data_IF_416506168663
#
_entry.id   IF_416506168663
#
_cell.length_a   1.000
_cell.length_b   1.000
_cell.length_c   1.000
_cell.angle_alpha   90.00
_cell.angle_beta   90.00
_cell.angle_gamma   90.00
#
_symmetry.space_group_name_H-M   'P 1'
#
loop_
_entity.id
_entity.type
_entity.pdbx_description
1 polymer ?
#
# COMPACT_ATOMS: atom_id res chain seq x y z
N UNK A 1 -7.38 21.62 -9.05
CA UNK A 1 -5.84 21.19 -8.61
C UNK A 1 -5.08 20.12 -8.68
N UNK A 2 -4.24 19.82 -9.55
CA UNK A 2 -3.55 18.30 -9.76
C UNK A 2 -2.64 18.48 -8.71
N UNK A 3 -2.77 17.72 -7.80
CA UNK A 3 -2.10 17.32 -6.58
C UNK A 3 -0.63 16.61 -7.47
N UNK A 4 1.05 17.07 -6.54
CA UNK A 4 1.81 17.38 -6.95
C UNK A 4 2.04 15.20 -6.65
N UNK A 5 2.90 14.78 -7.91
CA UNK A 5 3.19 13.14 -7.48
C UNK A 5 4.33 12.87 -6.21
N UNK A 6 5.42 13.82 -5.86
CA UNK A 6 6.06 13.85 -4.28
C UNK A 6 4.62 13.59 -3.23
N UNK A 7 3.73 14.53 -3.48
CA UNK A 7 2.65 14.16 -2.26
C UNK A 7 2.11 12.77 -2.57
N UNK A 8 2.21 12.03 -3.78
CA UNK A 8 1.45 10.93 -3.71
C UNK A 8 2.51 9.25 -3.09
N UNK A 9 3.79 9.92 -3.26
CA UNK A 9 4.96 9.18 -2.85
C UNK A 9 5.24 9.40 -1.59
N UNK A 10 4.89 10.38 -0.71
CA UNK A 10 4.88 10.75 0.39
C UNK A 10 3.74 9.85 1.17
N UNK A 11 2.56 9.90 0.75
CA UNK A 11 1.10 8.91 1.19
C UNK A 11 1.65 7.61 0.79
N UNK A 12 2.22 7.22 0.12
CA UNK A 12 2.59 5.92 0.09
C UNK A 12 3.94 5.26 1.05
N UNK A 13 4.73 6.16 1.59
CA UNK A 13 5.68 6.05 2.57
C UNK A 13 5.13 6.46 3.95
N UNK A 14 4.14 6.99 4.23
CA UNK A 14 3.22 7.21 5.48
C UNK A 14 2.40 5.98 5.32
N UNK A 15 1.93 5.49 4.45
CA UNK A 15 0.71 4.56 4.67
C UNK A 15 1.72 3.20 5.31
N UNK A 16 2.90 3.18 4.67
CA UNK A 16 3.51 2.07 4.60
C UNK A 16 4.43 2.09 5.75
N UNK A 17 4.51 2.92 6.89
CA UNK A 17 4.67 3.70 7.75
C UNK A 17 3.79 2.99 9.20
N UNK A 18 2.64 3.53 8.65
CA UNK A 18 1.32 3.17 9.60
C UNK A 18 1.12 1.55 9.68
N UNK A 19 0.90 0.87 8.42
CA UNK A 19 0.63 -0.59 8.51
C UNK A 19 1.56 -1.03 9.26
N UNK A 20 3.38 -0.99 9.57
CA UNK A 20 4.57 -1.08 10.40
C UNK A 20 3.80 -0.84 11.34
N UNK A 21 3.73 0.20 12.13
CA UNK A 21 3.25 0.27 13.46
C UNK A 21 1.71 -0.55 13.44
N UNK A 22 0.97 -0.44 13.33
CA UNK A 22 -0.35 -1.61 13.43
C UNK A 22 0.10 -2.93 13.62
N UNK A 23 0.87 -3.45 12.64
CA UNK A 23 1.02 -4.54 12.90
C UNK A 23 2.47 -5.06 13.49
N UNK A 24 2.80 -3.83 14.76
CA UNK A 24 4.23 -4.25 15.46
C UNK A 24 3.37 -5.51 16.72
N UNK A 25 3.97 -6.31 16.98
CA UNK A 25 3.39 -7.39 17.82
C UNK A 25 2.20 -8.16 17.23
N UNK A 26 1.81 -8.03 16.31
CA UNK A 26 1.01 -9.11 15.34
C UNK A 26 1.48 -10.47 15.10
N UNK A 27 1.34 -11.41 15.61
CA UNK A 27 1.24 -12.86 14.77
C UNK A 27 0.05 -12.85 13.48
N UNK A 28 -0.19 -13.98 12.65
CA UNK A 28 -0.96 -14.45 11.31
C UNK A 28 -2.38 -14.22 12.41
N UNK A 29 -1.97 -15.24 13.19
CA UNK A 29 -3.01 -15.95 14.32
C UNK A 29 -4.18 -14.62 15.14
N UNK A 30 -3.18 -13.25 15.49
CA UNK A 30 -3.77 -12.42 16.51
C UNK A 30 -4.02 -11.20 15.30
N UNK A 31 -3.91 -11.30 13.79
CA UNK A 31 -3.83 -10.89 13.17
C UNK A 31 -5.52 -10.96 12.73
N UNK A 32 -5.62 -12.46 12.56
CA UNK A 32 -6.83 -12.59 11.76
C UNK A 32 -8.13 -12.53 12.96
N UNK A 33 -7.53 -12.47 14.09
CA UNK A 33 -8.84 -12.05 15.20
C UNK A 33 -8.73 -10.89 15.50
N UNK A 34 -8.20 -9.71 14.98
CA UNK A 34 -8.28 -8.23 15.61
C UNK A 34 -8.87 -7.52 14.45
N UNK A 35 -10.29 -7.02 14.62
CA UNK A 35 -10.92 -7.01 13.39
C UNK A 35 -10.62 -5.14 13.38
N UNK A 36 -9.89 -4.44 14.71
CA UNK A 36 -9.62 -2.88 14.53
C UNK A 36 -8.68 -2.74 13.30
N UNK A 37 -7.80 -3.87 13.89
CA UNK A 37 -6.11 -3.58 13.30
C UNK A 37 -6.31 -4.29 11.65
N UNK A 38 -7.09 -5.16 11.34
CA UNK A 38 -7.58 -5.54 10.18
C UNK A 38 -8.19 -4.08 9.38
N UNK A 39 -9.38 -3.74 9.42
CA UNK A 39 -9.82 -2.56 9.58
C UNK A 39 -8.93 -1.12 9.10
N UNK A 40 -7.77 -0.88 10.08
CA UNK A 40 -7.20 0.28 9.86
C UNK A 40 -5.96 -0.13 8.71
N UNK A 41 -5.30 -1.74 8.57
CA UNK A 41 -3.97 -1.71 7.67
C UNK A 41 -5.01 -1.99 6.11
N UNK A 42 -6.27 -2.83 6.26
CA UNK A 42 -6.73 -2.03 4.87
C UNK A 42 -7.33 -1.50 4.92
N UNK A 43 -7.31 -0.15 5.23
CA UNK A 43 -7.41 1.38 4.85
C UNK A 43 -6.28 2.16 4.42
N UNK A 44 -5.36 1.76 5.14
CA UNK A 44 -3.89 1.85 4.90
C UNK A 44 -3.35 1.14 3.12
N UNK A 45 -3.28 0.48 2.97
CA UNK A 45 -3.59 -0.42 1.71
C UNK A 45 -4.04 0.36 0.06
N UNK A 46 -5.36 0.72 1.05
CA UNK A 46 -6.33 1.00 0.03
C UNK A 46 -5.93 3.07 -0.08
N UNK A 47 -5.29 3.23 0.86
CA UNK A 47 -4.58 4.71 0.21
C UNK A 47 -3.60 4.73 -0.41
N UNK A 48 -2.55 3.57 -0.56
CA UNK A 48 -1.57 3.49 -1.07
C UNK A 48 -2.02 2.81 -2.65
N UNK A 49 -2.86 2.20 -3.24
CA UNK A 49 -3.49 2.23 -4.46
C UNK A 49 -4.04 3.36 -5.00
N UNK A 50 -4.56 4.10 -3.81
CA UNK A 50 -5.08 5.37 -4.75
C UNK A 50 -4.24 6.32 -5.12
N UNK A 51 -3.08 6.42 -4.20
CA UNK A 51 -1.95 7.21 -4.62
C UNK A 51 -1.70 6.55 -5.89
N UNK A 52 -1.20 5.46 -5.73
CA UNK A 52 -0.56 4.82 -7.08
C UNK A 52 -1.45 4.92 -8.14
N UNK A 53 -2.70 5.23 -8.46
CA UNK A 53 -3.73 5.27 -10.14
C UNK A 53 -3.20 6.82 -10.29
N UNK A 54 -2.99 7.72 -9.34
CA UNK A 54 -2.91 9.06 -9.55
C UNK A 54 -1.89 9.55 -9.94
N UNK A 55 -0.51 8.80 -9.68
CA UNK A 55 0.79 9.40 -10.19
C UNK A 55 0.66 8.65 -11.77
N UNK A 56 1.65 9.98 -12.10
CA UNK A 56 1.22 9.80 -14.13
C UNK A 56 2.30 8.56 -14.30
N UNK A 57 1.21 7.76 -15.68
CA UNK A 57 2.05 6.63 -16.62
C UNK A 57 3.56 7.18 -16.92
N UNK A 58 3.65 8.36 -17.14
CA UNK A 58 4.94 9.14 -17.49
C UNK A 58 6.05 8.27 -16.13
N UNK A 59 5.62 8.60 -15.51
CA UNK A 59 6.50 9.16 -13.91
C UNK A 59 6.82 7.45 -13.70
N UNK A 60 5.77 6.53 -13.55
CA UNK A 60 5.81 5.31 -13.81
C UNK A 60 6.72 4.71 -14.18
N UNK A 61 6.23 4.97 -15.25
CA UNK A 61 7.81 4.20 -16.89
C UNK A 61 8.99 4.52 -16.19
N UNK A 62 9.31 5.29 -15.19
CA UNK A 62 10.96 5.57 -15.06
C UNK A 62 11.30 4.88 -13.84
N UNK A 63 10.55 3.90 -13.36
CA UNK A 63 10.23 3.13 -11.72
C UNK A 63 9.93 1.86 -12.50
N UNK A 64 10.75 0.97 -13.41
CA UNK A 64 10.06 -0.28 -13.73
C UNK A 64 9.91 -1.28 -12.51
N UNK A 65 10.78 -1.36 -11.84
CA UNK A 65 10.82 -2.56 -11.14
C UNK A 65 9.45 -2.29 -9.63
N UNK A 66 9.36 -1.20 -9.49
CA UNK A 66 7.64 -1.35 -8.89
C UNK A 66 6.64 -1.80 -9.66
N UNK A 67 5.60 -2.77 -9.49
CA UNK A 67 4.67 -3.14 -9.60
C UNK A 67 3.40 -2.33 -9.86
N UNK A 68 3.51 -1.17 -10.35
CA UNK A 68 2.68 -0.03 -10.44
C UNK A 68 1.11 -0.82 -10.96
N UNK A 69 0.73 -1.31 -11.28
CA UNK A 69 -0.22 -2.18 -12.24
C UNK A 69 -1.11 -2.67 -11.08
N UNK A 70 -0.26 -4.39 -10.48
CA UNK A 70 -0.48 -5.13 -9.36
C UNK A 70 -1.16 -3.78 -8.33
N UNK A 71 -0.64 -2.91 -7.50
CA UNK A 71 -0.72 -2.50 -6.84
C UNK A 71 -1.86 -0.92 -6.71
N UNK A 72 -2.42 -1.03 -8.34
CA UNK A 72 -3.35 -0.27 -8.67
C UNK A 72 -4.63 -1.29 -8.68
N UNK A 73 -4.34 -2.35 -8.84
CA UNK A 73 -5.74 -3.37 -9.04
C UNK A 73 -6.09 -4.08 -7.82
N UNK A 74 -4.62 -4.20 -6.95
CA UNK A 74 -5.30 -4.40 -5.51
C UNK A 74 -6.09 -3.74 -4.92
N UNK A 75 -6.50 -2.31 -5.20
CA UNK A 75 -7.25 -1.59 -4.99
C UNK A 75 -8.44 -2.13 -5.03
N UNK A 76 -8.77 -2.03 -6.44
CA UNK A 76 -9.99 -2.51 -6.90
C UNK A 76 -10.70 -3.76 -6.51
N UNK A 77 -10.11 -4.57 -5.97
CA UNK A 77 -10.08 -5.73 -5.77
C UNK A 77 -10.46 -5.49 -3.49
N UNK A 78 -10.22 -4.82 -3.09
CA UNK A 78 -10.41 -4.66 -1.77
C UNK A 78 -11.34 -3.28 -1.67
N UNK A 79 -11.86 -2.21 -2.56
CA UNK A 79 -12.89 -1.55 -2.74
C UNK A 79 -14.19 -2.36 -2.71
N UNK A 80 -14.17 -3.62 -3.38
CA UNK A 80 -15.26 -4.06 -3.75
C UNK A 80 -15.38 -5.82 -3.67
N UNK A 81 -14.33 -5.91 -2.46
CA UNK A 81 -14.67 -7.16 -1.65
C UNK A 81 -15.28 -7.18 -0.17
N UNK A 82 -16.45 -6.54 -0.06
CA UNK A 82 -16.90 -5.86 1.42
C UNK A 82 -17.61 -6.92 1.42
N UNK A 83 -17.44 -8.19 0.99
CA UNK A 83 -17.83 -9.64 1.46
C UNK A 83 -16.31 -10.32 1.34
N UNK A 84 -15.91 -10.62 2.25
CA UNK A 84 -14.56 -11.43 1.88
C UNK A 84 -13.22 -11.45 1.30
N UNK A 85 -12.77 -10.65 2.29
CA UNK A 85 -11.15 -9.75 2.16
C UNK A 85 -10.12 -10.98 2.65
N UNK A 86 -9.74 -11.72 1.75
CA UNK A 86 -8.82 -12.79 1.95
C UNK A 86 -7.32 -12.15 2.63
N UNK A 87 -7.58 -12.52 4.29
CA UNK A 87 -6.85 -11.96 5.27
C UNK A 87 -5.78 -12.41 4.85
N UNK A 88 -5.28 -13.39 4.48
CA UNK A 88 -4.25 -14.36 4.07
C UNK A 88 -3.23 -13.71 3.30
N UNK A 89 -3.37 -12.93 2.29
CA UNK A 89 -3.34 -12.30 1.00
C UNK A 89 -2.67 -10.80 1.62
N UNK A 90 -3.90 -10.24 2.55
CA UNK A 90 -3.75 -8.81 3.44
C UNK A 90 -2.15 -9.18 4.08
N UNK A 91 -1.95 -10.75 4.87
CA UNK A 91 -0.79 -10.84 5.44
C UNK A 91 0.10 -10.98 5.03
N UNK A 92 0.20 -11.17 4.22
CA UNK A 92 1.63 -11.90 2.84
C UNK A 92 1.95 -10.81 2.51
N UNK A 93 1.01 -9.72 2.12
CA UNK A 93 1.21 -7.99 1.81
C UNK A 93 2.33 -7.07 3.02
N UNK A 94 1.71 -7.34 4.13
CA UNK A 94 2.43 -7.11 5.31
C UNK A 94 3.67 -7.17 5.49
N UNK A 95 3.78 -8.60 4.95
CA UNK A 95 5.53 -9.31 5.57
C UNK A 95 6.25 -9.62 4.20
N UNK A 96 6.06 -9.62 3.00
CA UNK A 96 6.53 -10.14 2.15
C UNK A 96 6.67 -8.60 0.84
N UNK A 97 5.57 -8.27 1.13
CA UNK A 97 5.40 -6.86 -0.30
C UNK A 97 5.71 -5.59 -0.11
N UNK A 98 4.88 -5.14 1.55
CA UNK A 98 5.12 -3.55 1.61
C UNK A 98 7.19 -3.23 2.01
N UNK A 99 7.77 -4.29 2.39
CA UNK A 99 9.22 -4.02 2.95
C UNK A 99 9.76 -3.95 1.20
N UNK A 100 9.47 -4.41 0.11
CA UNK A 100 10.11 -4.31 -1.24
C UNK A 100 9.68 -2.99 -1.15
N UNK A 101 8.20 -2.97 -1.69
CA UNK A 101 7.60 -1.68 -2.06
C UNK A 101 8.27 -0.34 -1.52
N UNK A 102 8.52 -0.53 -0.24
CA UNK A 102 9.26 0.70 1.13
C UNK A 102 10.49 1.16 0.15
N UNK A 103 11.36 0.21 -0.35
CA UNK A 103 12.60 0.07 -0.53
C UNK A 103 12.77 0.84 -1.97
N UNK A 104 11.68 0.41 -2.80
CA UNK A 104 11.81 0.99 -4.15
C UNK A 104 10.95 1.92 -4.37
N UNK A 105 10.33 2.58 -3.35
CA UNK A 105 10.13 3.76 -2.90
C UNK A 105 10.73 4.98 -2.96
N UNK A 106 11.33 4.34 -2.01
CA UNK A 106 12.40 5.49 -0.84
C UNK A 106 13.56 5.48 -1.93
N UNK A 107 14.10 4.88 -2.93
CA UNK A 107 14.49 5.03 -4.26
C UNK A 107 14.00 6.84 -5.11
N UNK A 108 12.67 6.96 -5.04
CA UNK A 108 12.62 7.90 -5.98
C UNK A 108 12.87 9.25 -5.27
N UNK A 109 13.64 10.27 -5.96
CA UNK A 109 13.99 11.24 -5.47
C UNK A 109 12.95 11.96 -6.34
N UNK A 110 12.15 12.65 -5.63
CA UNK A 110 10.98 13.66 -5.84
C UNK A 110 12.02 14.88 -5.53
N UNK A 111 11.98 16.15 -6.10
CA UNK A 111 12.44 16.91 -6.30
C UNK A 111 10.91 18.15 -5.76
N UNK A 112 10.93 18.61 -4.47
CA UNK A 112 10.37 19.57 -3.54
C UNK A 112 10.10 20.70 -4.55
#
# INVERSE_FOLDING_TARGET
>A
MKRDTGLFIEDILSSIKNIKEFSKNLDKEKFFKDNLRQSAIVRQLEIIGEAVKNIPDSFRKKYPKIPWKNIAGFRDILSHAYFGINLDRVWNIIEFDLPKLKEEIGKINVET
#
